data_IF_176291580195
#
_entry.id   IF_176291580195
#
_cell.length_a   1.000
_cell.length_b   1.000
_cell.length_c   1.000
_cell.angle_alpha   90.00
_cell.angle_beta   90.00
_cell.angle_gamma   90.00
#
_symmetry.space_group_name_H-M   'P 1'
#
loop_
_entity.id
_entity.type
_entity.pdbx_description
1 polymer ?
#
# COMPACT_ATOMS: atom_id res chain seq x y z
N UNK A 1 -37.21 14.81 38.51
CA UNK A 1 -35.63 15.16 38.29
C UNK A 1 -35.39 14.04 36.96
N UNK A 2 -35.14 13.85 35.83
CA UNK A 2 -35.07 13.62 35.07
C UNK A 2 -33.56 13.20 34.37
N UNK A 3 -33.26 11.97 34.58
CA UNK A 3 -32.05 11.05 34.14
C UNK A 3 -31.44 11.73 32.72
N UNK A 4 -30.38 12.25 33.10
CA UNK A 4 -29.59 13.09 31.76
C UNK A 4 -28.99 11.43 31.45
N UNK A 5 -29.30 10.35 30.46
CA UNK A 5 -28.39 9.90 29.30
C UNK A 5 -27.54 10.79 29.05
N UNK A 6 -26.06 10.61 29.28
CA UNK A 6 -25.17 10.71 28.51
C UNK A 6 -25.35 10.37 27.02
N UNK A 7 -25.87 11.13 25.69
CA UNK A 7 -25.85 10.93 24.72
C UNK A 7 -24.26 10.10 24.31
N UNK A 8 -23.64 9.40 23.78
CA UNK A 8 -22.44 9.07 22.88
C UNK A 8 -22.43 9.77 22.07
N UNK A 9 -21.24 10.51 21.23
CA UNK A 9 -21.38 11.45 20.77
C UNK A 9 -21.39 10.64 19.25
N UNK A 10 -22.56 10.16 18.24
CA UNK A 10 -22.63 10.10 17.51
C UNK A 10 -21.69 10.81 16.28
N UNK A 11 -20.84 10.32 15.90
CA UNK A 11 -19.51 10.28 14.95
C UNK A 11 -20.87 10.32 13.94
N UNK A 12 -21.61 11.19 13.05
CA UNK A 12 -22.07 12.03 12.02
C UNK A 12 -21.18 12.08 10.84
N UNK A 13 -20.90 10.79 10.05
CA UNK A 13 -19.74 10.82 8.54
C UNK A 13 -20.64 12.23 8.13
N UNK A 14 -19.71 13.26 7.44
CA UNK A 14 -20.34 13.83 7.21
C UNK A 14 -20.82 13.87 5.27
N UNK A 15 -21.95 14.28 4.85
CA UNK A 15 -22.39 13.76 3.54
C UNK A 15 -21.54 14.36 2.31
N UNK A 16 -20.55 15.13 2.47
CA UNK A 16 -19.13 14.73 0.95
C UNK A 16 -18.05 15.83 2.35
N UNK A 17 -17.15 15.56 1.56
CA UNK A 17 -15.65 16.69 2.21
C UNK A 17 -15.03 17.38 1.11
N UNK A 18 -14.42 18.25 1.13
CA UNK A 18 -13.55 18.84 -0.11
C UNK A 18 -12.28 18.34 -0.08
N UNK A 19 -11.69 17.39 -0.99
CA UNK A 19 -10.30 17.12 -0.73
C UNK A 19 -9.32 17.38 -2.05
N UNK A 20 -8.64 18.82 -1.97
CA UNK A 20 -7.78 19.26 -2.99
C UNK A 20 -8.97 19.97 -3.86
N UNK A 21 -8.80 20.08 -5.09
CA UNK A 21 -9.96 20.75 -6.29
C UNK A 21 -11.27 19.29 -6.30
N UNK A 22 -11.08 18.59 -5.15
CA UNK A 22 -12.16 17.43 -5.67
C UNK A 22 -13.21 17.38 -4.58
N UNK A 23 -14.51 17.27 -4.87
CA UNK A 23 -15.50 16.66 -3.40
C UNK A 23 -15.51 15.21 -3.44
N UNK A 24 -15.26 14.67 -2.58
CA UNK A 24 -15.46 13.11 -2.25
C UNK A 24 -16.65 12.97 -1.11
N UNK A 25 -17.68 11.69 -1.57
CA UNK A 25 -18.45 11.43 -0.70
C UNK A 25 -18.31 10.02 -0.07
N UNK A 26 -19.12 9.23 1.06
CA UNK A 26 -18.87 8.13 1.95
C UNK A 26 -18.83 7.32 0.84
N UNK A 27 -19.88 7.21 -0.27
CA UNK A 27 -19.99 6.08 -1.17
C UNK A 27 -18.66 5.71 -1.88
N UNK A 28 -18.07 6.41 -1.87
CA UNK A 28 -16.37 6.78 -2.63
C UNK A 28 -16.97 6.90 -3.81
N UNK A 29 -17.51 7.81 -4.40
CA UNK A 29 -17.92 8.67 -5.27
C UNK A 29 -16.97 10.23 -5.60
N UNK A 30 -16.46 10.48 -6.43
CA UNK A 30 -15.21 11.78 -6.51
C UNK A 30 -15.67 12.48 -7.65
N UNK A 31 -15.80 14.08 -7.65
CA UNK A 31 -16.20 14.77 -8.40
C UNK A 31 -15.19 16.07 -8.70
N UNK A 32 -14.54 15.70 -9.22
CA UNK A 32 -13.67 16.97 -10.27
C UNK A 32 -14.77 18.54 -9.86
N UNK A 33 -14.38 19.51 -8.80
CA UNK A 33 -15.55 20.49 -8.99
C UNK A 33 -15.47 21.90 -10.16
N UNK A 34 -14.08 21.43 -10.40
CA UNK A 34 -14.01 22.64 -11.51
C UNK A 34 -14.66 22.08 -12.97
N UNK A 35 -14.33 20.86 -13.54
CA UNK A 35 -14.83 20.28 -14.62
C UNK A 35 -16.42 19.57 -14.54
N UNK A 36 -16.95 19.61 -13.17
CA UNK A 36 -18.26 19.24 -12.49
C UNK A 36 -17.99 17.66 -13.47
N UNK A 37 -17.30 16.88 -12.98
CA UNK A 37 -16.95 15.89 -13.19
C UNK A 37 -16.60 14.17 -12.51
N UNK A 38 -17.31 13.13 -12.56
CA UNK A 38 -17.48 12.25 -11.90
C UNK A 38 -15.39 11.49 -12.24
N UNK A 39 -15.38 11.28 -11.15
CA UNK A 39 -13.96 10.24 -11.26
C UNK A 39 -13.80 9.12 -11.80
N UNK A 40 -13.37 8.37 -12.56
CA UNK A 40 -13.40 6.76 -12.38
C UNK A 40 -12.17 6.19 -11.63
N UNK A 41 -12.61 5.71 -11.11
CA UNK A 41 -12.16 4.51 -10.10
C UNK A 41 -11.71 2.96 -10.98
N UNK A 42 -10.40 2.96 -10.86
CA UNK A 42 -9.96 1.60 -11.39
C UNK A 42 -9.44 0.22 -10.58
N UNK A 43 -9.90 -0.69 -10.51
CA UNK A 43 -9.46 -2.34 -9.82
C UNK A 43 -8.05 -2.95 -10.46
N UNK A 44 -6.99 -2.88 -9.51
CA UNK A 44 -5.94 -3.54 -9.75
C UNK A 44 -5.52 -4.26 -8.26
N UNK A 45 -5.11 -4.78 -8.94
CA UNK A 45 -4.71 -6.26 -7.78
C UNK A 45 -5.39 -6.29 -6.33
N UNK A 46 -6.71 -5.88 -6.59
CA UNK A 46 -8.07 -6.17 -5.57
C UNK A 46 -8.04 -5.25 -5.23
N UNK A 47 -7.68 -3.74 -5.63
CA UNK A 47 -7.76 -2.80 -4.72
C UNK A 47 -8.39 -1.73 -5.63
N UNK A 48 -9.25 -0.69 -5.37
CA UNK A 48 -9.42 0.71 -6.20
C UNK A 48 -8.69 1.97 -6.03
N UNK A 49 -7.97 1.84 -7.19
CA UNK A 49 -7.47 3.15 -7.44
C UNK A 49 -7.88 4.22 -8.51
N UNK A 50 -7.89 5.48 -8.18
CA UNK A 50 -8.28 6.91 -8.63
C UNK A 50 -7.37 7.46 -8.71
N UNK A 51 -7.06 8.40 -10.53
CA UNK A 51 -6.32 9.18 -10.60
C UNK A 51 -6.53 10.62 -10.33
N UNK A 52 -5.61 11.34 -9.35
CA UNK A 52 -6.03 12.59 -8.71
C UNK A 52 -4.73 13.31 -9.21
N UNK A 53 -5.30 14.88 -8.82
CA UNK A 53 -3.63 15.96 -9.50
C UNK A 53 -4.23 16.67 -8.20
N UNK A 54 -3.34 16.53 -6.75
CA UNK A 54 -3.47 17.20 -6.12
C UNK A 54 -2.60 18.50 -5.76
N UNK A 55 -2.55 19.55 -4.90
CA UNK A 55 -2.00 20.69 -4.41
C UNK A 55 -0.20 21.04 -5.63
N UNK A 56 -0.80 21.65 -6.83
CA UNK A 56 0.45 21.71 -8.08
C UNK A 56 0.66 20.92 -8.47
N UNK A 57 0.75 19.75 -8.34
CA UNK A 57 0.97 18.33 -9.43
C UNK A 57 0.89 18.99 -10.89
N UNK A 58 1.36 18.81 -11.74
CA UNK A 58 0.87 19.07 -12.88
C UNK A 58 0.98 17.62 -13.58
N UNK A 59 1.03 16.44 -12.69
CA UNK A 59 0.82 15.20 -13.78
C UNK A 59 -0.30 14.63 -12.40
N UNK A 60 -0.91 13.64 -13.06
CA UNK A 60 -1.68 12.89 -12.68
C UNK A 60 -1.19 11.27 -11.98
N UNK A 61 -1.13 11.30 -10.52
CA UNK A 61 -1.22 10.02 -9.49
C UNK A 61 -2.48 9.71 -9.17
N UNK A 62 -1.87 8.45 -9.26
CA UNK A 62 -3.04 6.90 -8.63
C UNK A 62 -2.45 7.53 -7.56
N UNK A 63 -3.89 6.93 -6.36
CA UNK A 63 -4.35 7.07 -5.36
C UNK A 63 -4.97 5.79 -4.82
N UNK A 64 -4.56 5.09 -4.03
CA UNK A 64 -5.44 3.87 -3.57
C UNK A 64 -6.86 4.49 -2.65
N UNK A 65 -8.30 3.70 -2.98
CA UNK A 65 -9.48 4.87 -3.11
C UNK A 65 -9.59 4.85 -1.38
N UNK A 66 -9.64 3.76 -0.79
CA UNK A 66 -9.89 3.07 0.63
C UNK A 66 -9.25 4.24 1.46
N UNK A 67 -7.94 4.96 0.97
CA UNK A 67 -7.01 5.65 2.25
C UNK A 67 -7.43 6.96 1.68
N UNK A 68 -7.77 7.40 0.53
CA UNK A 68 -8.26 8.69 0.42
C UNK A 68 -9.52 8.82 1.48
N UNK A 69 -10.75 7.78 1.17
CA UNK A 69 -11.52 7.56 2.00
C UNK A 69 -11.75 7.78 3.87
N UNK A 70 -10.93 6.87 4.22
CA UNK A 70 -9.99 7.36 5.64
C UNK A 70 -9.28 8.94 5.94
N UNK A 71 -8.62 9.12 4.81
CA UNK A 71 -8.00 10.46 5.65
C UNK A 71 -9.06 11.57 5.17
N UNK A 72 -10.17 11.21 4.43
CA UNK A 72 -11.15 12.72 4.01
C UNK A 72 -12.14 12.45 5.35
N UNK A 73 -12.25 11.47 5.70
CA UNK A 73 -13.97 10.93 6.54
C UNK A 73 -13.35 10.59 8.18
N UNK A 74 -12.10 10.29 8.38
CA UNK A 74 -11.91 9.51 9.52
C UNK A 74 -10.63 10.26 10.16
N UNK A 75 -9.35 10.04 9.88
CA UNK A 75 -8.42 11.13 10.05
C UNK A 75 -7.51 12.07 8.58
N UNK A 76 -7.36 12.97 9.02
CA UNK A 76 -6.90 13.59 8.54
C UNK A 76 -5.44 14.18 8.00
N UNK A 77 -5.02 13.54 9.74
CA UNK A 77 -3.57 13.72 9.96
C UNK A 77 -2.65 12.31 9.92
N UNK A 78 -3.24 11.65 8.52
CA UNK A 78 -2.82 10.49 8.75
C UNK A 78 -1.58 10.85 6.94
N UNK A 79 -0.25 10.28 7.28
CA UNK A 79 0.69 10.39 6.39
C UNK A 79 1.13 9.21 5.47
N UNK A 80 2.25 9.61 4.99
CA UNK A 80 2.29 8.35 3.67
C UNK A 80 2.83 7.46 4.23
N UNK A 81 3.21 7.08 5.38
CA UNK A 81 3.97 5.66 6.15
C UNK A 81 3.01 5.09 7.07
N UNK A 82 1.79 5.66 7.38
CA UNK A 82 0.29 5.14 8.05
C UNK A 82 -0.10 4.25 7.22
N UNK A 83 -0.48 3.31 7.66
CA UNK A 83 -0.67 1.63 7.02
C UNK A 83 -2.66 1.50 7.44
N UNK A 84 -3.27 1.51 6.30
CA UNK A 84 -4.94 1.58 5.89
C UNK A 84 -4.52 0.33 5.60
N UNK A 85 -5.72 -0.48 6.61
CA UNK A 85 -6.55 -1.72 5.90
C UNK A 85 -8.29 -1.88 6.34
N UNK A 86 -8.67 -2.47 5.46
CA UNK A 86 -10.36 -2.87 5.72
C UNK A 86 -10.34 -3.88 6.76
N UNK A 87 -11.63 -3.92 7.79
CA UNK A 87 -10.97 -4.55 9.28
C UNK A 87 -11.38 -5.95 8.50
N UNK A 88 -12.44 -6.25 7.87
CA UNK A 88 -13.22 -7.50 7.33
C UNK A 88 -11.53 -8.44 5.90
N UNK A 89 -10.71 -7.39 5.40
CA UNK A 89 -9.68 -7.77 4.92
C UNK A 89 -9.56 -7.72 3.03
N UNK A 90 -11.18 -7.50 3.17
CA UNK A 90 -11.52 -7.10 1.67
C UNK A 90 -11.54 -5.73 1.00
N UNK A 91 -10.42 -5.88 0.33
CA UNK A 91 -9.70 -3.95 0.27
C UNK A 91 -11.33 -3.56 -1.33
N UNK A 92 -12.19 -4.15 -1.56
CA UNK A 92 -13.09 -3.55 -2.13
C UNK A 92 -14.31 -2.68 -1.69
N UNK A 93 -14.35 -3.61 -0.18
CA UNK A 93 -15.25 -3.07 0.56
C UNK A 93 -14.94 -1.78 1.03
N UNK A 94 -15.61 -0.72 0.39
CA UNK A 94 -14.79 0.90 0.79
C UNK A 94 -15.74 1.43 2.02
N UNK A 95 -16.56 0.91 2.93
CA UNK A 95 -17.53 1.41 3.36
C UNK A 95 -16.19 1.92 4.85
N UNK A 96 -16.45 3.22 5.09
CA UNK A 96 -15.68 3.67 6.20
C UNK A 96 -15.42 3.44 7.58
N UNK A 97 -16.54 2.74 7.98
CA UNK A 97 -16.35 1.96 9.52
C UNK A 97 -15.47 0.93 9.05
N UNK A 98 -15.45 -0.09 8.33
CA UNK A 98 -14.61 -0.96 7.73
C UNK A 98 -13.29 -0.99 7.53
N UNK A 99 -12.73 0.80 7.49
CA UNK A 99 -11.25 0.90 7.46
C UNK A 99 -10.77 1.46 9.36
N UNK A 100 -9.78 0.73 9.37
CA UNK A 100 -8.69 1.17 10.52
C UNK A 100 -7.27 1.45 9.73
N UNK A 101 -6.57 2.10 10.63
CA UNK A 101 -5.48 2.85 10.92
C UNK A 101 -4.88 1.58 11.82
N UNK A 102 -3.68 0.49 11.12
CA UNK A 102 -2.83 -0.24 11.76
C UNK A 102 -1.35 -0.35 12.10
N UNK A 103 -0.49 -0.71 12.80
CA UNK A 103 1.26 -0.55 12.47
C UNK A 103 1.52 -1.04 11.49
N UNK A 104 3.00 -0.90 11.79
CA UNK A 104 3.55 -1.67 9.95
C UNK A 104 3.45 -2.93 10.45
N UNK A 105 3.63 -3.73 11.46
CA UNK A 105 4.08 -5.19 11.91
C UNK A 105 2.48 -5.40 11.41
N UNK A 106 1.03 -5.21 12.00
CA UNK A 106 -0.16 -5.66 11.37
C UNK A 106 -0.17 -5.72 9.58
N UNK A 107 0.17 -4.71 9.49
CA UNK A 107 -0.05 -4.68 8.03
C UNK A 107 0.67 -5.36 7.62
N UNK A 108 2.33 -5.86 7.30
CA UNK A 108 3.11 -6.91 7.51
C UNK A 108 2.51 -8.04 7.69
N UNK A 109 1.63 -8.57 8.80
CA UNK A 109 1.25 -9.93 8.90
C UNK A 109 0.08 -10.20 8.00
N UNK A 110 -0.76 -9.69 7.62
CA UNK A 110 -1.74 -9.35 6.12
C UNK A 110 -0.99 -9.11 4.79
N UNK A 111 -0.17 -8.35 4.51
CA UNK A 111 0.87 -8.62 3.46
C UNK A 111 1.94 -8.94 3.67
N UNK A 112 2.36 -9.98 3.91
CA UNK A 112 3.52 -10.95 4.30
C UNK A 112 3.96 -10.43 2.24
N UNK A 113 5.15 -9.90 2.21
CA UNK A 113 6.41 -9.67 1.50
C UNK A 113 6.58 -11.29 1.40
N UNK A 114 6.33 -11.20 -0.18
CA UNK A 114 6.48 -13.01 -0.40
C UNK A 114 7.92 -13.48 0.28
N UNK A 115 8.01 -14.33 0.51
CA UNK A 115 9.13 -15.48 1.44
C UNK A 115 10.41 -15.52 0.74
N UNK A 116 11.11 -14.42 1.23
CA UNK A 116 12.60 -13.89 0.31
C UNK A 116 13.47 -15.79 0.74
N UNK A 117 13.61 -16.16 -0.95
CA UNK A 117 13.90 -17.45 -0.60
C UNK A 117 15.66 -16.72 0.06
N UNK A 118 15.85 -18.16 1.34
CA UNK A 118 17.37 -17.34 1.71
C UNK A 118 17.82 -18.49 0.75
N UNK A 119 19.15 -17.55 0.42
CA UNK A 119 20.26 -18.28 -0.59
C UNK A 119 21.20 -19.20 0.74
N UNK A 120 21.35 -20.02 0.40
CA UNK A 120 22.80 -21.04 1.49
C UNK A 120 23.99 -20.81 1.29
N UNK A 121 25.06 -20.96 2.15
CA UNK A 121 26.31 -20.80 2.04
C UNK A 121 26.58 -21.70 0.42
N UNK A 122 26.10 -23.35 0.05
CA UNK A 122 26.54 -23.84 -0.99
C UNK A 122 25.55 -23.11 -2.18
N UNK A 123 24.72 -22.82 -2.30
CA UNK A 123 24.35 -22.07 -3.27
C UNK A 123 24.91 -21.11 -3.41
N UNK A 124 25.17 -19.91 -3.15
CA UNK A 124 26.59 -18.94 -2.61
C UNK A 124 27.79 -19.37 -3.48
N UNK A 125 28.44 -20.56 -3.26
CA UNK A 125 29.98 -20.68 -3.67
C UNK A 125 29.32 -21.21 -5.17
N UNK A 126 28.16 -21.63 -5.49
CA UNK A 126 27.67 -22.07 -7.13
C UNK A 126 27.10 -21.09 -7.92
N UNK A 127 26.70 -19.69 -6.75
CA UNK A 127 26.29 -18.92 -7.63
C UNK A 127 28.23 -18.00 -8.24
N UNK A 128 29.24 -17.82 -7.02
CA UNK A 128 30.23 -17.56 -7.48
C UNK A 128 31.04 -18.21 -8.69
N UNK A 129 30.61 -19.60 -8.65
CA UNK A 129 31.51 -20.19 -10.03
C UNK A 129 30.91 -20.35 -11.35
N UNK A 130 29.05 -19.97 -10.99
CA UNK A 130 28.97 -20.02 -12.61
C UNK A 130 28.99 -18.51 -12.99
N UNK A 131 29.39 -17.42 -11.89
CA UNK A 131 29.65 -16.20 -12.33
C UNK A 131 31.16 -16.23 -13.30
N UNK A 132 31.86 -17.11 -12.15
CA UNK A 132 33.41 -16.85 -13.15
C UNK A 132 33.47 -18.00 -14.26
N UNK A 133 32.20 -18.43 -14.53
CA UNK A 133 31.81 -19.17 -15.71
C UNK A 133 31.60 -18.48 -16.56
N UNK A 134 31.12 -17.08 -16.79
CA UNK A 134 30.32 -16.15 -17.47
C UNK A 134 29.33 -16.26 -18.03
N UNK A 135 28.15 -16.82 -16.49
CA UNK A 135 26.85 -17.00 -16.76
C UNK A 135 26.34 -15.08 -16.28
N UNK A 136 25.31 -14.91 -17.18
CA UNK A 136 24.93 -13.46 -16.47
C UNK A 136 23.91 -12.98 -15.16
N UNK A 137 23.92 -12.53 -14.59
CA UNK A 137 23.05 -12.19 -12.99
C UNK A 137 21.84 -12.90 -13.43
N UNK A 138 21.32 -12.54 -14.60
CA UNK A 138 19.86 -12.97 -15.00
C UNK A 138 19.66 -14.21 -15.37
N UNK A 139 20.39 -14.95 -16.11
CA UNK A 139 20.78 -16.53 -16.08
C UNK A 139 20.62 -17.54 -14.35
N UNK A 140 21.59 -16.39 -13.83
CA UNK A 140 21.88 -17.24 -12.48
C UNK A 140 20.77 -17.38 -11.95
N UNK A 141 19.79 -15.95 -11.50
CA UNK A 141 19.06 -15.57 -11.08
C UNK A 141 17.23 -16.28 -11.38
N UNK A 142 17.16 -16.60 -12.32
CA UNK A 142 16.60 -17.82 -13.43
C UNK A 142 16.40 -18.90 -12.38
N UNK A 143 18.12 -19.84 -12.45
CA UNK A 143 18.07 -20.84 -11.59
C UNK A 143 18.02 -21.13 -10.50
N UNK A 144 17.68 -20.13 -9.80
CA UNK A 144 18.00 -19.97 -7.97
C UNK A 144 16.04 -19.26 -7.67
N UNK A 145 15.22 -18.57 -8.68
CA UNK A 145 14.09 -18.31 -8.50
C UNK A 145 13.92 -17.18 -7.68
N UNK A 146 15.30 -16.53 -7.66
CA UNK A 146 15.27 -14.85 -7.28
C UNK A 146 15.24 -13.90 -8.10
N UNK A 147 14.96 -12.30 -7.87
CA UNK A 147 15.60 -11.14 -8.39
C UNK A 147 17.20 -11.18 -8.96
N UNK A 148 17.52 -10.61 -10.09
CA UNK A 148 18.80 -10.86 -10.93
C UNK A 148 19.41 -9.47 -9.78
N UNK A 149 18.87 -8.54 -8.87
CA UNK A 149 19.72 -7.69 -7.92
C UNK A 149 19.90 -8.19 -6.52
N UNK A 150 18.75 -10.03 -6.42
CA UNK A 150 19.60 -10.41 -4.96
C UNK A 150 21.51 -11.23 -5.66
N UNK A 151 20.76 -11.53 -6.56
CA UNK A 151 22.79 -11.67 -6.89
C UNK A 151 23.36 -10.69 -7.45
N UNK A 152 23.38 -10.05 -7.77
CA UNK A 152 24.47 -9.08 -7.53
C UNK A 152 24.77 -8.37 -6.58
N UNK A 153 23.73 -8.29 -5.52
CA UNK A 153 23.63 -7.39 -3.99
C UNK A 153 24.82 -8.87 -3.62
N UNK A 154 24.35 -10.41 -3.69
CA UNK A 154 24.95 -11.42 -3.00
C UNK A 154 26.53 -11.32 -3.78
N UNK A 155 27.31 -11.07 -4.66
CA UNK A 155 28.56 -11.16 -5.31
C UNK A 155 28.91 -9.76 -4.66
N UNK A 156 28.14 -8.67 -4.62
CA UNK A 156 29.12 -7.16 -4.18
C UNK A 156 29.38 -7.35 -2.81
N UNK A 157 28.53 -7.77 -2.09
CA UNK A 157 28.42 -7.55 -0.98
C UNK A 157 29.16 -9.18 0.06
N UNK A 158 29.20 -9.56 -0.61
CA UNK A 158 29.60 -11.67 -0.17
C UNK A 158 28.38 -11.79 0.79
N UNK A 159 28.53 -13.31 1.06
CA UNK A 159 27.53 -13.96 1.79
C UNK A 159 27.45 -13.15 3.24
N UNK A 160 26.33 -12.91 4.10
CA UNK A 160 26.66 -12.96 5.07
C UNK A 160 25.59 -13.32 5.99
N UNK A 161 25.75 -14.45 6.89
CA UNK A 161 24.43 -14.93 7.51
C UNK A 161 24.43 -14.28 9.18
N UNK A 162 23.33 -13.92 9.28
CA UNK A 162 22.90 -13.61 10.50
C UNK A 162 23.59 -13.90 11.95
N UNK A 163 25.25 -13.62 12.44
CA UNK A 163 25.75 -14.15 13.50
C UNK A 163 27.36 -14.07 12.51
N UNK A 164 27.50 -14.01 11.96
CA UNK A 164 28.53 -13.33 11.14
C UNK A 164 29.43 -12.11 12.03
#
# INVERSE_FOLDING_TARGET
MGNCSEEKPGSCIPANTVYGPYMIYPDATIIDIGKKKKIKKVLRNGKYYVGLRLQNEENLRYYSLYRILYEAFVDPSIGAQDYIIPADGDYKNLDISNLKKVSASEFHKVHPSGRKKKITKKEYEEICELRKNGLSYRAIAAKYRVSHYVIQKLLRNGFYTKGD
#
